data_IF_823568439991
#
_entry.id   IF_823568439991
#
_cell.length_a   1.000
_cell.length_b   1.000
_cell.length_c   1.000
_cell.angle_alpha   90.00
_cell.angle_beta   90.00
_cell.angle_gamma   90.00
#
_symmetry.space_group_name_H-M   'P 1'
#
loop_
_entity.id
_entity.type
_entity.pdbx_description
1 polymer ?
#
# COMPACT_ATOMS: atom_id res chain seq x y z
N UNK A 1 -19.70 -11.05 29.03
CA UNK A 1 -18.60 -12.27 28.81
C UNK A 1 -17.67 -11.16 28.41
N UNK A 2 -16.98 -10.74 29.56
CA UNK A 2 -15.61 -10.17 29.08
C UNK A 2 -14.83 -10.85 28.01
N UNK A 3 -14.16 -10.22 26.96
CA UNK A 3 -13.46 -11.04 26.42
C UNK A 3 -12.13 -10.70 26.42
N UNK A 4 -11.51 -11.06 27.82
CA UNK A 4 -10.50 -10.54 28.32
C UNK A 4 -9.02 -11.78 27.87
N UNK A 5 -9.61 -13.22 26.65
CA UNK A 5 -8.34 -13.89 26.07
C UNK A 5 -8.56 -13.17 24.82
N UNK A 6 -9.13 -12.44 24.57
CA UNK A 6 -8.74 -11.74 22.84
C UNK A 6 -7.72 -10.42 23.14
N UNK A 7 -8.02 -9.70 24.09
CA UNK A 7 -7.34 -8.47 24.60
C UNK A 7 -5.89 -9.50 24.97
N UNK A 8 -5.80 -10.21 25.43
CA UNK A 8 -4.01 -10.59 25.54
C UNK A 8 -3.81 -11.27 24.46
N UNK A 9 -4.44 -11.70 23.89
CA UNK A 9 -3.84 -11.94 22.48
C UNK A 9 -3.60 -11.44 21.54
N UNK A 10 -4.21 -9.90 21.26
CA UNK A 10 -4.41 -9.22 20.63
C UNK A 10 -2.89 -7.59 21.38
N UNK A 11 -2.74 -8.01 22.80
CA UNK A 11 -1.78 -7.15 23.03
C UNK A 11 -0.58 -8.11 23.28
N UNK A 12 -0.07 -9.40 23.18
CA UNK A 12 0.67 -10.26 22.92
C UNK A 12 1.47 -10.14 21.14
N UNK A 13 0.26 -9.71 20.24
CA UNK A 13 0.87 -9.23 18.80
C UNK A 13 1.25 -8.28 18.56
N UNK A 14 0.79 -6.72 19.30
CA UNK A 14 1.63 -5.77 19.39
C UNK A 14 2.67 -5.78 20.34
N UNK A 15 2.83 -6.28 21.21
CA UNK A 15 4.20 -6.53 21.80
C UNK A 15 5.27 -7.36 21.13
N UNK A 16 5.26 -7.97 20.11
CA UNK A 16 6.01 -8.53 18.96
C UNK A 16 6.38 -7.66 18.38
N UNK A 17 5.83 -6.12 17.65
CA UNK A 17 5.97 -5.91 16.81
C UNK A 17 7.29 -4.45 17.20
N UNK A 18 7.64 -4.53 18.44
CA UNK A 18 8.76 -3.71 18.90
C UNK A 18 10.33 -4.62 18.64
N UNK A 19 10.51 -5.60 18.27
CA UNK A 19 11.62 -6.59 17.79
C UNK A 19 11.70 -6.79 16.48
N UNK A 20 12.51 -5.70 16.03
CA UNK A 20 13.14 -5.25 14.46
C UNK A 20 13.33 -6.75 13.77
N UNK A 21 13.60 -6.82 12.65
CA UNK A 21 13.98 -8.06 11.85
C UNK A 21 13.29 -9.00 11.31
N UNK A 22 12.22 -9.44 11.36
CA UNK A 22 11.60 -10.30 10.44
C UNK A 22 10.05 -10.31 9.69
N UNK A 23 9.70 -9.03 9.40
CA UNK A 23 8.29 -8.63 8.84
C UNK A 23 8.71 -9.18 7.75
N UNK A 24 9.15 -10.40 6.85
CA UNK A 24 9.35 -10.63 5.71
C UNK A 24 8.49 -12.07 5.30
N UNK A 25 7.62 -12.10 5.94
CA UNK A 25 6.31 -13.02 5.54
C UNK A 25 5.11 -13.53 6.46
N UNK A 26 4.39 -12.32 6.36
CA UNK A 26 2.87 -12.22 6.47
C UNK A 26 1.94 -11.66 5.56
N UNK A 27 1.27 -12.37 4.76
CA UNK A 27 0.48 -11.93 4.17
C UNK A 27 -1.04 -11.50 4.51
N UNK A 28 -0.50 -9.67 5.01
CA UNK A 28 -1.68 -9.73 5.91
C UNK A 28 -3.00 -9.50 4.44
N UNK A 29 -4.18 -9.26 5.11
CA UNK A 29 -5.39 -9.11 4.16
C UNK A 29 -5.58 -8.27 2.96
N UNK A 30 -4.79 -6.68 3.88
CA UNK A 30 -4.05 -5.27 2.53
C UNK A 30 -2.82 -6.06 1.64
N UNK A 31 -2.00 -7.06 1.91
CA UNK A 31 -0.58 -7.27 1.35
C UNK A 31 -1.26 -8.45 -0.15
N UNK A 32 -2.33 -9.04 0.15
CA UNK A 32 -2.96 -10.18 -0.28
C UNK A 32 -3.54 -9.17 -1.56
N UNK A 33 -4.60 -7.85 -0.91
CA UNK A 33 -5.87 -7.39 -1.73
C UNK A 33 -4.90 -6.33 -2.50
N UNK A 34 -3.40 -5.82 -2.42
CA UNK A 34 -3.01 -4.71 -2.96
C UNK A 34 -2.35 -5.34 -4.03
N UNK A 35 -1.84 -6.62 -3.69
CA UNK A 35 -1.23 -7.94 -5.03
C UNK A 35 -2.26 -7.74 -5.89
N UNK A 36 -3.21 -8.25 -5.53
CA UNK A 36 -4.46 -8.31 -6.65
C UNK A 36 -4.61 -7.05 -7.29
N UNK A 37 -4.77 -5.81 -6.56
CA UNK A 37 -5.48 -5.19 -7.17
C UNK A 37 -4.44 -4.16 -8.60
N UNK A 38 -3.17 -4.57 -8.03
CA UNK A 38 -1.55 -3.96 -8.92
C UNK A 38 -2.04 -4.96 -10.17
N UNK A 39 -1.87 -6.55 -10.04
CA UNK A 39 -2.38 -7.29 -11.41
C UNK A 39 -3.40 -7.07 -12.15
N UNK A 40 -4.70 -5.97 -11.47
CA UNK A 40 -5.75 -6.13 -12.45
C UNK A 40 -5.76 -4.85 -12.63
N UNK A 41 -4.38 -4.04 -12.38
CA UNK A 41 -4.40 -2.60 -12.72
C UNK A 41 -4.06 -2.56 -14.18
N UNK A 42 -4.61 -1.37 -14.96
CA UNK A 42 -5.03 -1.39 -16.50
C UNK A 42 -4.46 0.06 -16.20
N UNK A 43 -3.38 0.66 -16.48
CA UNK A 43 -3.27 1.88 -16.62
C UNK A 43 -3.35 2.88 -17.75
N UNK A 44 -4.24 4.00 -18.10
CA UNK A 44 -4.49 4.42 -19.43
C UNK A 44 -2.89 5.27 -19.50
N UNK A 45 -2.35 5.70 -20.99
CA UNK A 45 -1.09 5.95 -21.30
C UNK A 45 -0.45 7.41 -20.85
N UNK A 46 -1.87 7.97 -20.06
CA UNK A 46 -1.63 9.26 -19.20
C UNK A 46 -1.41 9.46 -17.81
N UNK A 47 -0.90 7.79 -17.46
CA UNK A 47 -0.62 7.72 -15.47
C UNK A 47 -0.43 6.52 -15.30
N UNK A 48 1.30 6.93 -14.53
CA UNK A 48 2.09 5.88 -14.42
C UNK A 48 2.05 5.62 -12.72
N UNK A 49 1.97 4.65 -12.82
CA UNK A 49 2.23 3.74 -11.15
C UNK A 49 4.28 3.79 -10.93
N UNK A 50 4.25 4.29 -9.71
CA UNK A 50 6.18 4.07 -9.30
C UNK A 50 5.69 3.64 -7.70
N UNK A 51 6.54 2.81 -8.19
CA UNK A 51 6.09 1.62 -6.29
C UNK A 51 7.74 2.29 -5.58
N UNK A 52 7.12 2.22 -4.42
CA UNK A 52 8.40 2.68 -3.72
C UNK A 52 9.46 1.67 -3.82
N UNK A 53 10.97 2.76 -3.83
CA UNK A 53 12.37 1.81 -4.00
C UNK A 53 12.62 0.49 -2.80
N UNK A 54 12.17 0.47 -1.58
CA UNK A 54 12.24 -0.62 -0.57
C UNK A 54 11.04 -1.71 -0.90
N UNK A 55 10.29 -1.46 -2.14
CA UNK A 55 9.57 -2.71 -2.61
C UNK A 55 8.43 -2.66 -1.76
N UNK A 56 7.88 -1.97 -0.80
CA UNK A 56 6.58 -1.53 -0.48
C UNK A 56 5.60 -1.27 -1.50
N UNK A 57 4.38 -2.47 -1.74
CA UNK A 57 3.40 -2.33 -2.03
C UNK A 57 2.32 -1.90 -2.01
N UNK A 58 2.26 -0.97 -0.33
CA UNK A 58 1.30 -0.38 0.83
C UNK A 58 1.57 0.91 0.23
N UNK A 59 3.23 1.70 -0.38
CA UNK A 59 3.27 2.89 -0.47
C UNK A 59 3.44 2.93 -1.49
N UNK A 60 3.33 3.86 -2.72
CA UNK A 60 3.34 4.20 -4.16
C UNK A 60 2.62 5.36 -4.56
N UNK A 61 3.42 5.98 -5.74
CA UNK A 61 2.72 7.21 -6.55
C UNK A 61 2.34 6.94 -7.42
N UNK A 62 1.50 7.53 -7.68
CA UNK A 62 0.94 7.81 -9.63
C UNK A 62 1.27 9.18 -9.66
N UNK A 63 2.01 9.37 -11.14
CA UNK A 63 1.53 10.43 -11.70
C UNK A 63 1.02 10.44 -12.84
N UNK A 64 -0.11 11.25 -12.91
CA UNK A 64 -0.77 11.43 -13.96
C UNK A 64 -0.22 12.73 -14.68
N UNK A 65 -0.39 12.64 -15.99
CA UNK A 65 -0.06 13.81 -17.25
C UNK A 65 -0.83 13.87 -17.87
N UNK A 66 -2.29 14.97 -17.83
CA UNK A 66 -3.19 15.00 -18.93
C UNK A 66 -2.64 15.53 -20.23
N UNK A 67 -3.40 14.98 -21.40
CA UNK A 67 -2.94 15.30 -22.57
C UNK A 67 -4.01 16.36 -23.27
N UNK A 68 -5.07 16.45 -22.71
CA UNK A 68 -6.14 17.22 -22.97
C UNK A 68 -6.74 18.33 -21.69
N UNK A 69 -7.36 19.22 -22.06
CA UNK A 69 -8.32 19.93 -21.23
C UNK A 69 -7.31 20.89 -20.56
N UNK A 70 -8.02 22.10 -19.51
CA UNK A 70 -7.19 22.76 -18.72
C UNK A 70 -5.74 22.12 -18.11
N UNK A 71 -5.67 21.26 -17.57
CA UNK A 71 -4.54 20.60 -16.90
C UNK A 71 -3.60 20.13 -18.39
N UNK A 72 -4.02 20.00 -19.60
CA UNK A 72 -2.66 19.56 -20.46
C UNK A 72 -1.48 20.39 -20.16
N UNK A 73 -0.47 18.54 -20.45
CA UNK A 73 1.08 19.10 -20.33
C UNK A 73 1.04 19.36 -18.67
N UNK A 74 0.12 19.48 -17.71
CA UNK A 74 0.84 19.55 -16.62
C UNK A 74 0.89 17.95 -16.07
N UNK A 75 2.03 17.86 -14.72
CA UNK A 75 2.22 16.32 -14.46
C UNK A 75 1.94 16.32 -12.31
N UNK A 76 1.26 15.94 -12.54
CA UNK A 76 0.79 15.58 -10.51
C UNK A 76 1.31 14.32 -10.40
N UNK A 77 1.53 14.49 -9.27
CA UNK A 77 2.24 13.21 -8.63
C UNK A 77 1.33 13.04 -7.06
N UNK A 78 1.07 12.28 -6.84
CA UNK A 78 0.13 11.15 -5.71
C UNK A 78 1.06 10.45 -5.41
N UNK A 79 0.87 10.76 -3.37
CA UNK A 79 1.50 9.57 -2.97
C UNK A 79 0.18 8.67 -1.94
N UNK A 80 -0.14 7.70 -2.34
CA UNK A 80 -0.45 6.64 -1.57
C UNK A 80 0.05 5.85 -0.54
N UNK A 81 -0.24 5.69 1.01
CA UNK A 81 0.28 5.08 2.08
C UNK A 81 -0.83 4.84 3.08
#
# INVERSE_FOLDING_TARGET
>A
MIKLFSLKSQQNQSSAQNNQSSQRGRNTAAQIRITKDINELTLPKNCVMVPDPDGDLLNFKIIICPDEGFYKGGKFTFSFK
#
